data_IF_417144251961
#
_entry.id   IF_417144251961
#
_cell.length_a   1.000
_cell.length_b   1.000
_cell.length_c   1.000
_cell.angle_alpha   90.00
_cell.angle_beta   90.00
_cell.angle_gamma   90.00
#
_symmetry.space_group_name_H-M   'P 1'
#
loop_
_entity.id
_entity.type
_entity.pdbx_description
1 polymer ?
#
# COMPACT_ATOMS: atom_id res chain seq x y z
N UNK A 1 5.22 -20.99 5.33
CA UNK A 1 4.49 -20.55 5.57
C UNK A 1 3.39 -21.00 5.06
N UNK A 2 2.00 -21.30 5.51
CA UNK A 2 0.79 -22.30 4.86
C UNK A 2 0.58 -22.17 3.46
N UNK A 3 0.56 -20.23 3.07
CA UNK A 3 0.02 -20.14 2.22
C UNK A 3 0.86 -20.70 1.29
N UNK A 4 1.52 -21.46 0.98
CA UNK A 4 2.19 -22.51 -0.26
C UNK A 4 1.99 -23.67 -0.24
N UNK A 5 1.29 -24.23 0.51
CA UNK A 5 0.91 -25.50 0.72
C UNK A 5 -0.60 -25.81 0.78
N UNK A 6 -1.30 -24.58 0.24
CA UNK A 6 -2.55 -24.72 0.34
C UNK A 6 -2.92 -24.46 -1.54
N UNK A 7 -4.28 -25.05 -2.06
CA UNK A 7 -4.70 -24.52 -3.62
C UNK A 7 -4.90 -23.07 -3.62
N UNK A 8 -4.42 -22.55 -4.65
CA UNK A 8 -4.14 -21.08 -4.74
C UNK A 8 -5.63 -20.73 -4.77
N UNK A 9 -6.51 -21.31 -6.14
CA UNK A 9 -7.92 -20.99 -5.63
C UNK A 9 -9.09 -20.75 -4.76
N UNK A 10 -8.39 -21.60 -4.06
CA UNK A 10 -9.32 -21.53 -2.70
C UNK A 10 -8.68 -21.06 -1.63
N UNK A 11 -7.90 -20.78 -1.65
CA UNK A 11 -7.33 -19.57 -0.65
C UNK A 11 -7.62 -18.20 -1.19
N UNK A 12 -7.14 -17.89 -2.53
CA UNK A 12 -8.17 -16.41 -3.06
C UNK A 12 -9.98 -16.69 -2.66
N UNK A 13 -10.60 -18.02 -2.39
CA UNK A 13 -12.08 -17.36 -2.14
C UNK A 13 -12.41 -17.62 -1.04
N UNK A 14 -11.55 -18.04 0.10
CA UNK A 14 -11.96 -17.76 1.52
C UNK A 14 -11.27 -17.06 1.82
N UNK A 15 -10.50 -16.16 1.32
CA UNK A 15 -9.70 -14.79 1.56
C UNK A 15 -10.70 -13.71 0.56
N UNK A 16 -11.36 -13.84 -0.09
CA UNK A 16 -12.32 -12.90 -0.78
C UNK A 16 -14.05 -12.92 0.02
N UNK A 17 -13.71 -13.87 1.09
CA UNK A 17 -15.13 -14.31 1.77
C UNK A 17 -14.93 -13.45 3.27
N UNK A 18 -13.63 -13.08 3.73
CA UNK A 18 -12.84 -12.65 4.69
C UNK A 18 -12.96 -11.59 4.49
N UNK A 19 -12.29 -10.97 3.28
CA UNK A 19 -12.07 -9.28 2.91
C UNK A 19 -13.23 -8.76 2.75
N UNK A 20 -14.75 -9.26 2.55
CA UNK A 20 -15.87 -8.85 2.37
C UNK A 20 -16.39 -8.26 3.31
N UNK A 21 -15.98 -9.39 4.36
CA UNK A 21 -16.58 -8.81 5.85
C UNK A 21 -15.59 -6.96 6.34
N UNK A 22 -14.44 -7.13 6.32
CA UNK A 22 -13.44 -5.52 5.83
C UNK A 22 -14.69 -4.54 5.60
N UNK A 23 -14.71 -3.44 6.89
CA UNK A 23 -15.38 -2.26 6.05
C UNK A 23 -14.84 -1.14 4.90
N UNK A 24 -13.48 -1.36 5.26
CA UNK A 24 -12.10 -0.39 4.41
C UNK A 24 -12.05 -0.93 3.03
N UNK A 25 -12.75 -2.50 2.57
CA UNK A 25 -12.32 -2.97 1.65
C UNK A 25 -13.93 -3.14 0.92
N UNK A 26 -14.56 -1.88 0.37
CA UNK A 26 -15.96 -2.12 -0.27
C UNK A 26 -15.77 -1.83 -1.83
N UNK A 27 -16.55 -2.87 -3.15
CA UNK A 27 -16.81 -2.15 -4.23
C UNK A 27 -16.99 -0.86 -4.14
N UNK A 28 -16.45 -0.01 -5.49
CA UNK A 28 -16.90 1.13 -5.70
C UNK A 28 -18.43 1.10 -6.72
N UNK A 29 -19.46 2.11 -6.60
CA UNK A 29 -20.69 1.79 -7.59
C UNK A 29 -20.09 1.24 -8.58
N UNK A 30 -18.98 1.61 -9.50
CA UNK A 30 -18.66 1.43 -11.06
C UNK A 30 -18.15 0.50 -11.59
N UNK A 31 -17.62 -0.13 -10.09
CA UNK A 31 -17.08 -2.03 -10.30
C UNK A 31 -17.65 -2.30 -11.21
N UNK A 32 -19.12 -2.43 -11.17
CA UNK A 32 -20.55 -3.41 -12.02
C UNK A 32 -20.20 -3.07 -13.36
N UNK A 33 -19.98 -1.81 -13.93
CA UNK A 33 -20.22 -1.81 -15.10
C UNK A 33 -18.43 -1.64 -15.65
N UNK A 34 -17.59 -1.90 -15.44
CA UNK A 34 -16.53 -1.82 -15.54
C UNK A 34 -15.81 -3.22 -15.81
N UNK A 35 -15.31 -3.42 -17.13
CA UNK A 35 -14.13 -4.70 -17.80
C UNK A 35 -12.74 -4.60 -17.14
N UNK A 36 -12.33 -5.47 -16.65
CA UNK A 36 -11.46 -5.85 -15.81
C UNK A 36 -9.46 -5.38 -17.03
N UNK A 37 -9.79 -4.85 -18.37
CA UNK A 37 -8.64 -4.31 -19.24
C UNK A 37 -9.04 -4.50 -20.15
N UNK A 38 -8.39 -4.03 -21.18
CA UNK A 38 -8.23 -3.66 -22.94
C UNK A 38 -8.86 -5.05 -23.67
N UNK A 39 -8.58 -6.19 -23.56
CA UNK A 39 -8.13 -7.39 -24.16
C UNK A 39 -9.59 -7.91 -23.20
N UNK A 40 -10.42 -7.61 -22.10
CA UNK A 40 -11.46 -8.56 -21.50
C UNK A 40 -12.44 -7.74 -23.11
N UNK A 41 -13.60 -8.53 -23.56
CA UNK A 41 -14.81 -7.83 -23.65
C UNK A 41 -15.96 -7.59 -23.18
N UNK A 42 -16.18 -8.41 -21.95
CA UNK A 42 -17.45 -7.98 -21.11
C UNK A 42 -16.78 -7.94 -19.91
N UNK A 43 -17.11 -7.70 -18.96
CA UNK A 43 -17.23 -7.66 -17.41
C UNK A 43 -17.10 -8.57 -16.87
N UNK A 44 -16.65 -8.98 -15.67
CA UNK A 44 -16.55 -10.00 -14.56
C UNK A 44 -18.17 -10.26 -14.01
N UNK A 45 -18.77 -11.76 -14.57
CA UNK A 45 -19.71 -12.35 -14.48
C UNK A 45 -19.92 -12.21 -13.06
N UNK A 46 -19.60 -12.36 -11.76
CA UNK A 46 -19.42 -12.48 -10.20
C UNK A 46 -19.35 -11.26 -9.91
N UNK A 47 -20.33 -10.90 -9.22
CA UNK A 47 -20.78 -9.96 -8.36
C UNK A 47 -19.48 -9.33 -7.59
N UNK A 48 -19.00 -10.26 -6.68
CA UNK A 48 -18.16 -9.88 -6.00
C UNK A 48 -16.35 -10.48 -6.28
N UNK A 49 -16.32 -10.14 -7.41
CA UNK A 49 -15.23 -10.14 -8.68
C UNK A 49 -14.26 -9.64 -7.68
N UNK A 50 -14.70 -8.08 -7.37
CA UNK A 50 -13.97 -6.87 -6.47
C UNK A 50 -12.76 -7.59 -5.68
N UNK A 51 -13.70 -8.83 -4.47
CA UNK A 51 -12.98 -8.84 -3.17
C UNK A 51 -12.05 -10.13 -3.75
N UNK A 52 -12.42 -10.95 -4.45
CA UNK A 52 -11.60 -11.99 -5.16
C UNK A 52 -9.98 -11.14 -5.50
N UNK A 53 -10.62 -9.76 -6.66
CA UNK A 53 -9.10 -8.99 -7.30
C UNK A 53 -8.58 -8.65 -6.03
N UNK A 54 -8.57 -7.99 -4.71
CA UNK A 54 -8.51 -8.11 -3.35
C UNK A 54 -7.40 -8.88 -2.88
N UNK A 55 -8.20 -10.00 -2.61
CA UNK A 55 -7.44 -11.01 -2.47
C UNK A 55 -6.53 -11.88 -3.23
N UNK A 56 -6.46 -11.71 -4.67
CA UNK A 56 -5.58 -12.03 -5.06
C UNK A 56 -4.22 -11.30 -5.26
N UNK A 57 -4.55 -9.66 -5.17
CA UNK A 57 -3.12 -8.44 -4.85
C UNK A 57 -3.11 -8.92 -3.76
N UNK A 58 -3.38 -8.86 -2.47
CA UNK A 58 -2.78 -9.18 -1.31
C UNK A 58 -1.89 -10.47 -1.15
N UNK A 59 -2.07 -11.46 -1.70
CA UNK A 59 -1.70 -12.81 -1.57
C UNK A 59 -0.09 -12.45 -2.73
N UNK A 60 -0.15 -11.74 -4.24
CA UNK A 60 0.75 -11.48 -4.76
C UNK A 60 1.46 -10.52 -4.47
N UNK A 61 1.18 -9.73 -3.33
CA UNK A 61 2.17 -8.69 -2.96
C UNK A 61 2.97 -9.72 -1.56
N UNK A 62 2.47 -10.54 -1.05
CA UNK A 62 3.42 -11.37 0.41
C UNK A 62 4.24 -12.12 -1.33
N UNK A 63 4.23 -13.25 -2.37
CA UNK A 63 4.62 -13.57 -2.82
C UNK A 63 6.31 -13.06 -3.58
N UNK A 64 5.56 -11.60 -4.01
CA UNK A 64 6.76 -10.90 -4.91
C UNK A 64 7.18 -9.57 -4.43
N UNK A 65 7.01 -9.42 -3.06
CA UNK A 65 8.05 -8.51 -2.41
C UNK A 65 7.21 -7.23 -2.85
N UNK A 66 7.93 -6.06 -2.72
CA UNK A 66 7.55 -4.84 -3.21
C UNK A 66 6.91 -4.69 -4.81
N UNK A 67 5.87 -4.20 -4.70
CA UNK A 67 4.90 -4.23 -6.47
C UNK A 67 4.08 -2.98 -6.23
N UNK A 68 4.50 -2.45 -7.11
CA UNK A 68 3.68 -0.99 -7.99
C UNK A 68 2.51 -1.99 -8.82
N UNK A 69 1.66 -0.76 -9.29
CA UNK A 69 0.63 -0.53 -9.68
C UNK A 69 0.99 -1.43 -11.27
N UNK A 70 2.11 -0.44 -12.17
CA UNK A 70 2.85 -0.86 -13.40
C UNK A 70 3.07 -2.71 -13.32
N UNK A 71 3.63 -3.10 -12.56
CA UNK A 71 3.92 -4.47 -12.39
C UNK A 71 2.86 -5.35 -12.13
N UNK A 72 1.49 -4.92 -11.50
CA UNK A 72 0.62 -5.53 -11.61
C UNK A 72 -0.41 -5.57 -12.83
N UNK A 73 -0.63 -4.73 -13.32
CA UNK A 73 -0.68 -4.28 -14.36
C UNK A 73 -0.43 -5.62 -15.75
N UNK A 74 0.83 -5.21 -15.81
CA UNK A 74 1.32 -6.82 -16.73
C UNK A 74 0.81 -7.95 -16.22
N UNK A 75 0.92 -8.57 -14.77
CA UNK A 75 0.36 -9.61 -14.15
C UNK A 75 -0.79 -9.89 -14.21
N UNK A 76 -2.20 -8.90 -14.55
CA UNK A 76 -3.41 -8.95 -15.00
C UNK A 76 -3.94 -8.68 -16.08
N UNK A 77 -2.83 -8.91 -17.25
CA UNK A 77 -2.61 -8.38 -18.51
C UNK A 77 -3.21 -9.62 -18.78
N UNK A 78 -3.87 -9.49 -20.69
CA UNK A 78 -4.08 -11.04 -21.50
C UNK A 78 -3.66 -10.31 -22.81
N UNK A 79 -3.81 -11.55 -23.73
CA UNK A 79 -4.09 -11.15 -25.19
C UNK A 79 -5.31 -11.23 -25.77
N UNK A 80 -5.38 -10.00 -26.57
CA UNK A 80 -6.42 -9.71 -27.22
C UNK A 80 -6.78 -10.09 -28.54
N UNK A 81 -7.89 -10.88 -28.60
CA UNK A 81 -8.49 -11.29 -29.86
C UNK A 81 -8.41 -9.75 -30.63
N UNK A 82 -8.02 -9.71 -32.33
CA UNK A 82 -8.26 -9.00 -32.89
C UNK A 82 -8.66 -8.73 -34.69
N UNK A 83 -9.76 -10.47 -34.16
CA UNK A 83 -10.25 -10.82 -35.85
C UNK A 83 -9.04 -11.78 -36.31
N UNK A 84 -8.94 -11.47 -37.31
CA UNK A 84 -7.91 -11.18 -38.49
C UNK A 84 -6.67 -11.12 -38.37
N UNK A 85 -6.37 -10.17 -37.72
CA UNK A 85 -4.88 -9.75 -37.34
C UNK A 85 -4.42 -9.84 -36.04
N UNK A 86 -3.11 -10.89 -35.71
CA UNK A 86 -2.27 -11.66 -35.00
C UNK A 86 -2.78 -10.89 -33.74
N UNK A 87 -2.79 -11.58 -32.63
CA UNK A 87 -3.17 -11.19 -31.02
C UNK A 87 -1.95 -10.90 -30.77
N UNK A 88 -2.51 -9.61 -29.77
CA UNK A 88 -1.65 -8.31 -28.91
C UNK A 88 -1.56 -8.96 -27.68
N UNK A 89 -0.95 -8.63 -26.85
CA UNK A 89 -0.96 -8.54 -25.29
C UNK A 89 -1.10 -6.87 -24.89
N UNK A 90 -2.02 -7.00 -24.34
CA UNK A 90 -2.70 -5.86 -23.33
C UNK A 90 -2.77 -5.61 -21.53
N UNK A 91 -2.22 -4.60 -21.44
CA UNK A 91 -2.02 -4.18 -19.81
C UNK A 91 -3.33 -4.31 -18.93
N UNK A 92 -3.75 -5.06 -17.94
CA UNK A 92 -4.82 -4.80 -17.09
C UNK A 92 -5.48 -3.49 -16.77
N UNK A 93 -6.58 -3.31 -16.22
CA UNK A 93 -7.14 -1.70 -15.81
C UNK A 93 -6.10 -1.87 -14.61
N UNK A 94 -5.45 -0.20 -14.67
CA UNK A 94 -4.63 0.15 -13.61
C UNK A 94 -5.55 0.85 -12.68
N UNK A 95 -6.46 1.36 -12.67
CA UNK A 95 -7.58 2.59 -11.79
C UNK A 95 -8.03 1.40 -11.09
N UNK A 96 -8.51 0.12 -11.36
CA UNK A 96 -9.44 -1.31 -10.80
C UNK A 96 -7.89 -1.61 -9.38
N UNK A 97 -6.65 -1.91 -10.14
CA UNK A 97 -5.58 -1.97 -9.14
C UNK A 97 -5.60 -1.08 -8.10
N UNK A 98 -5.19 0.04 -8.48
CA UNK A 98 -4.52 1.52 -7.82
C UNK A 98 -5.81 1.45 -6.54
N UNK A 99 -7.20 1.32 -6.68
CA UNK A 99 -8.11 1.79 -5.70
C UNK A 99 -8.02 0.30 -4.66
N UNK A 100 -8.18 -0.99 -5.15
CA UNK A 100 -8.01 -1.96 -4.06
C UNK A 100 -6.70 -1.79 -3.43
N UNK A 101 -5.36 -1.26 -4.24
CA UNK A 101 -4.11 -1.30 -3.34
C UNK A 101 -4.12 -0.49 -2.48
N UNK A 102 -5.19 0.82 -2.40
CA UNK A 102 -5.53 1.99 -1.33
C UNK A 102 -6.49 1.52 -0.49
N UNK A 103 -7.60 0.34 -1.22
CA UNK A 103 -8.12 0.10 0.30
C UNK A 103 -7.63 -1.14 1.15
N UNK A 104 -6.73 -1.68 0.50
CA UNK A 104 -5.71 -2.32 1.81
C UNK A 104 -4.93 -1.87 2.01
N UNK A 105 -4.09 -0.85 1.77
CA UNK A 105 -3.62 0.58 2.55
C UNK A 105 -4.28 0.91 3.92
N UNK A 106 -5.36 1.09 3.27
CA UNK A 106 -6.37 1.65 4.77
C UNK A 106 -7.00 0.80 5.29
N UNK A 107 -6.95 -0.56 4.77
CA UNK A 107 -7.12 -1.97 5.90
C UNK A 107 -6.07 -2.49 6.79
N UNK A 108 -4.60 -1.62 6.33
CA UNK A 108 -3.56 -1.59 7.12
C UNK A 108 -2.78 -3.41 6.96
N UNK A 109 -3.49 -3.63 5.61
CA UNK A 109 -2.48 -5.37 5.23
C UNK A 109 -1.43 -4.96 4.40
N UNK A 110 -1.22 -3.80 3.56
CA UNK A 110 -0.25 -3.25 3.01
C UNK A 110 0.08 -2.07 3.39
N UNK A 111 1.24 -1.60 3.16
CA UNK A 111 2.33 -0.27 3.39
C UNK A 111 3.21 0.07 2.20
N UNK A 112 3.45 1.09 2.00
CA UNK A 112 4.24 1.57 1.35
C UNK A 112 5.59 1.42 1.77
N UNK A 113 6.54 0.88 0.56
CA UNK A 113 7.97 -0.03 0.74
C UNK A 113 8.22 2.38 1.16
N UNK A 114 9.54 1.82 1.83
CA UNK A 114 10.33 2.71 2.32
C UNK A 114 11.12 3.26 1.38
N UNK A 115 11.81 4.44 1.11
CA UNK A 115 12.22 5.43 0.32
C UNK A 115 13.83 4.63 0.08
N UNK A 116 14.20 4.22 0.61
CA UNK A 116 15.38 3.46 0.59
C UNK A 116 15.29 2.05 -0.17
N UNK A 117 14.53 1.28 -0.15
CA UNK A 117 14.21 0.42 -0.53
C UNK A 117 14.24 0.68 -2.46
N UNK A 118 15.67 -0.59 -2.99
CA UNK A 118 15.83 -0.85 -4.08
C UNK A 118 14.30 -0.57 -5.48
N UNK A 119 13.17 -1.46 -4.92
CA UNK A 119 11.96 -1.69 -5.00
C UNK A 119 10.71 -0.65 -5.17
N UNK A 120 10.27 0.65 -5.78
CA UNK A 120 9.43 1.17 -5.31
C UNK A 120 8.29 0.32 -4.78
N UNK A 121 7.24 0.22 -4.25
CA UNK A 121 5.69 -0.01 -3.89
C UNK A 121 5.23 -0.18 -3.14
N UNK A 122 3.86 -1.36 -2.60
CA UNK A 122 3.47 -1.48 -2.09
C UNK A 122 4.28 -2.95 -1.30
N UNK A 123 4.29 -2.99 0.00
CA UNK A 123 4.77 -4.08 0.87
C UNK A 123 3.34 -4.61 1.59
N UNK A 124 3.53 -6.20 1.97
CA UNK A 124 3.05 -6.84 2.85
C UNK A 124 2.97 -6.11 4.23
N UNK A 125 2.27 -6.22 5.06
CA UNK A 125 2.16 -5.62 6.96
C UNK A 125 2.54 -7.57 7.31
N UNK A 126 2.97 -6.86 8.44
CA UNK A 126 3.01 -8.10 9.24
C UNK A 126 1.37 -8.80 9.63
N UNK A 127 0.55 -7.59 9.94
CA UNK A 127 -0.88 -8.08 9.67
C UNK A 127 -1.16 -8.48 8.34
N UNK A 128 -1.31 -8.40 7.32
CA UNK A 128 -1.68 -8.38 6.37
C UNK A 128 -1.14 -10.12 6.05
N UNK A 129 -0.09 -9.97 6.42
CA UNK A 129 0.83 -11.94 6.61
C UNK A 129 0.26 -12.75 7.12
N UNK A 130 -0.35 -12.14 8.27
CA UNK A 130 -0.91 -12.91 9.46
C UNK A 130 -2.46 -13.01 9.31
N UNK A 131 -3.09 -12.20 8.74
CA UNK A 131 -4.49 -12.63 8.49
C UNK A 131 -4.40 -13.62 6.78
N UNK A 132 -3.80 -13.49 5.71
CA UNK A 132 -3.16 -14.86 5.04
C UNK A 132 -3.14 -15.70 5.37
N UNK A 133 -2.30 -16.57 6.51
CA UNK A 133 -1.55 -17.41 7.59
C UNK A 133 -2.58 -17.89 7.87
N UNK A 134 -3.87 -17.29 8.45
CA UNK A 134 -4.78 -17.39 9.53
C UNK A 134 -5.92 -17.97 8.64
N UNK A 135 -6.23 -17.85 7.40
CA UNK A 135 -6.83 -18.08 6.49
C UNK A 135 -6.33 -19.48 5.99
N UNK A 136 -5.03 -19.83 5.34
CA UNK A 136 -4.16 -20.92 5.02
C UNK A 136 -4.44 -21.89 5.84
N UNK A 137 -4.21 -21.58 7.16
CA UNK A 137 -4.03 -23.13 8.48
C UNK A 137 -5.41 -23.44 8.42
N UNK A 138 -6.92 -22.66 8.49
CA UNK A 138 -8.01 -23.20 8.21
C UNK A 138 -8.17 -23.69 7.26
N UNK A 139 -7.95 -23.64 5.96
CA UNK A 139 -7.92 -24.80 4.76
C UNK A 139 -7.16 -25.92 5.07
N UNK A 140 -5.79 -25.56 5.07
CA UNK A 140 -4.96 -27.21 5.40
C UNK A 140 -5.68 -27.73 6.55
N UNK A 141 -6.28 -27.27 7.70
CA UNK A 141 -6.93 -28.32 9.01
C UNK A 141 -8.28 -29.10 8.46
N UNK A 142 -8.95 -28.46 7.60
CA UNK A 142 -10.36 -29.07 6.72
C UNK A 142 -9.73 -30.17 5.68
N UNK A 143 -8.76 -29.89 5.39
CA UNK A 143 -7.93 -30.93 4.26
C UNK A 143 -7.39 -31.96 4.61
N UNK A 144 -7.05 -31.82 5.74
CA UNK A 144 -5.84 -32.29 6.33
C UNK A 144 -4.51 -32.39 6.01
N UNK A 145 -3.85 -31.10 5.36
CA UNK A 145 -2.59 -30.90 4.40
C UNK A 145 -1.67 -31.11 5.90
N UNK A 146 -0.90 -32.37 6.33
CA UNK A 146 0.21 -31.76 7.27
C UNK A 146 1.01 -30.61 6.81
N UNK A 147 1.03 -29.79 7.31
CA UNK A 147 2.09 -28.16 7.37
C UNK A 147 3.11 -28.65 8.36
N UNK A 148 4.29 -28.74 7.77
CA UNK A 148 5.69 -28.67 8.39
C UNK A 148 5.48 -27.67 9.40
N UNK A 149 5.86 -28.40 10.71
CA UNK A 149 6.19 -28.17 11.92
C UNK A 149 7.03 -26.68 12.04
N UNK A 150 6.45 -25.45 12.22
CA UNK A 150 7.03 -24.21 12.73
C UNK A 150 8.46 -24.48 13.49
N UNK A 151 9.93 -24.28 13.22
CA UNK A 151 10.79 -24.66 14.27
C UNK A 151 10.30 -23.85 15.38
N UNK A 152 10.49 -23.75 16.67
CA UNK A 152 10.39 -23.92 17.80
C UNK A 152 11.68 -22.88 17.94
N UNK A 153 11.59 -22.08 17.14
CA UNK A 153 12.90 -21.23 18.30
C UNK A 153 12.64 -21.11 19.37
N UNK A 154 13.89 -21.51 20.16
CA UNK A 154 13.58 -22.08 21.77
C UNK A 154 14.40 -19.99 21.75
N UNK A 155 13.74 -19.50 22.20
CA UNK A 155 14.37 -18.48 22.59
C UNK A 155 15.18 -18.64 24.05
N UNK A 156 16.68 -18.95 23.56
CA UNK A 156 17.61 -19.32 24.48
C UNK A 156 17.32 -17.93 25.45
N UNK A 157 16.49 -17.82 26.53
CA UNK A 157 16.88 -16.89 27.94
C UNK A 157 18.10 -16.38 27.87
N UNK A 158 18.79 -15.49 26.85
CA UNK A 158 20.18 -15.45 27.75
C UNK A 158 19.40 -13.97 28.61
N UNK A 159 19.60 -15.23 29.88
CA UNK A 159 19.39 -14.29 31.44
C UNK A 159 20.50 -13.29 31.62
N UNK A 160 19.95 -12.09 31.30
CA UNK A 160 20.74 -10.98 32.15
C UNK A 160 22.30 -11.06 32.55
N UNK A 161 22.97 -10.78 31.77
CA UNK A 161 24.50 -9.82 32.32
C UNK A 161 24.01 -8.53 31.95
N UNK A 162 24.05 -7.43 33.27
CA UNK A 162 24.05 -6.22 33.31
C UNK A 162 25.31 -6.07 33.26
N UNK A 163 25.76 -4.68 32.03
CA UNK A 163 26.56 -4.59 31.72
C UNK A 163 26.62 -3.40 33.10
N UNK A 164 27.47 -3.18 34.41
CA UNK A 164 27.73 -2.22 35.32
C UNK A 164 27.64 -0.46 34.32
N UNK A 165 26.68 0.33 35.11
CA UNK A 165 26.63 1.49 34.79
C UNK A 165 27.28 2.10 35.12
N UNK A 166 28.09 2.55 33.89
CA UNK A 166 29.36 3.95 33.86
C UNK A 166 28.59 5.12 34.28
N UNK A 167 28.63 5.66 34.96
CA UNK A 167 28.10 6.97 34.88
C UNK A 167 28.59 8.24 33.79
N UNK A 168 27.51 8.84 33.24
CA UNK A 168 27.54 9.68 32.23
C UNK A 168 28.16 11.07 33.06
N UNK A 169 29.27 11.33 32.29
CA UNK A 169 30.62 12.21 32.09
C UNK A 169 29.20 13.51 31.60
N UNK A 170 29.29 14.38 32.77
CA UNK A 170 28.69 15.87 32.57
C UNK A 170 29.55 17.09 31.62
N UNK A 171 29.50 17.17 30.17
CA UNK A 171 30.04 17.99 29.67
C UNK A 171 30.02 19.22 29.97
N UNK A 172 30.96 19.91 30.71
CA UNK A 172 30.91 21.27 31.12
C UNK A 172 30.29 22.42 29.56
N UNK A 173 29.49 23.39 29.83
CA UNK A 173 29.02 24.35 28.90
C UNK A 173 30.19 25.45 29.06
N UNK A 174 30.01 25.72 27.93
CA UNK A 174 30.94 26.74 27.07
C UNK A 174 30.24 27.84 27.44
N UNK A 175 30.28 29.03 28.24
CA UNK A 175 29.17 30.20 28.21
C UNK A 175 29.62 31.24 26.69
N UNK A 176 28.79 30.53 25.77
CA UNK A 176 28.54 31.63 24.53
C UNK A 176 27.81 32.93 25.21
N UNK A 177 28.29 34.35 25.07
CA UNK A 177 28.05 35.56 24.86
C UNK A 177 27.41 35.86 23.64
N UNK A 178 26.12 35.68 23.61
CA UNK A 178 25.12 36.11 22.16
C UNK A 178 24.89 37.80 23.07
N UNK A 179 25.74 38.28 21.78
CA UNK A 179 25.64 39.35 22.15
C UNK A 179 24.59 40.51 21.54
N UNK A 180 23.70 41.77 22.17
CA UNK A 180 22.38 42.27 22.48
C UNK A 180 22.11 42.93 21.20
N UNK A 181 22.84 42.65 20.41
CA UNK A 181 22.92 43.87 19.00
C UNK A 181 22.13 43.03 17.82
N UNK A 182 21.97 42.08 17.72
CA UNK A 182 20.64 41.37 16.87
C UNK A 182 19.71 41.40 16.75
N UNK A 183 19.15 41.95 17.86
CA UNK A 183 17.77 42.30 18.19
C UNK A 183 17.15 43.37 18.12
N UNK A 184 17.93 44.08 18.17
CA UNK A 184 17.37 46.06 17.34
C UNK A 184 17.61 45.96 15.59
N UNK A 185 18.03 45.04 14.97
CA UNK A 185 17.81 44.82 13.59
C UNK A 185 16.76 44.31 13.48
N UNK A 186 16.01 43.41 13.69
CA UNK A 186 14.75 42.49 13.61
C UNK A 186 13.71 43.44 13.51
N UNK A 187 13.83 44.38 14.79
CA UNK A 187 12.55 45.20 14.65
C UNK A 187 12.13 46.13 14.22
N UNK A 188 13.67 46.74 13.06
CA UNK A 188 12.89 48.19 12.33
C UNK A 188 12.52 48.06 10.85
N UNK A 189 12.16 46.71 10.32
CA UNK A 189 11.94 45.87 9.33
C UNK A 189 9.78 45.35 9.18
N UNK A 190 9.31 45.63 10.47
CA UNK A 190 8.46 45.40 10.22
C UNK A 190 6.96 46.70 10.26
N UNK A 191 7.69 47.86 9.67
CA UNK A 191 6.85 49.09 9.89
C UNK A 191 6.66 49.51 8.52
N UNK A 192 6.41 48.81 7.27
CA UNK A 192 5.97 49.96 6.17
C UNK A 192 4.49 49.41 5.88
N UNK A 193 3.82 50.68 5.55
CA UNK A 193 2.67 50.24 5.01
C UNK A 193 2.23 50.51 3.70
N UNK A 194 1.26 49.31 3.45
CA UNK A 194 0.97 48.69 2.21
C UNK A 194 0.33 49.93 1.26
N UNK A 195 0.65 51.08 0.48
CA UNK A 195 -0.06 51.38 -0.32
C UNK A 195 -1.04 50.82 -1.28
N UNK A 196 -2.39 51.03 -0.97
CA UNK A 196 -3.38 50.81 -2.01
C UNK A 196 -3.47 51.30 -3.17
N UNK A 197 -2.94 50.45 -4.42
CA UNK A 197 -3.84 51.23 -5.65
C UNK A 197 -4.56 50.69 -5.85
N UNK A 198 -5.51 51.89 -6.63
CA UNK A 198 -6.88 51.84 -6.97
C UNK A 198 -7.14 51.51 -8.42
N UNK A 199 -8.13 50.48 -8.71
CA UNK A 199 -8.61 49.50 -9.43
C UNK A 199 -8.98 50.90 -10.61
N UNK A 200 -8.48 50.61 -11.67
CA UNK A 200 -9.20 51.08 -13.49
C UNK A 200 -10.12 50.13 -14.01
N UNK A 201 -11.24 50.43 -13.70
CA UNK A 201 -12.18 49.85 -15.03
C UNK A 201 -11.83 50.89 -16.44
N UNK A 202 -11.90 49.59 -17.10
CA UNK A 202 -12.06 49.81 -18.86
C UNK A 202 -13.39 49.13 -19.59
N UNK A 203 -13.99 50.04 -19.03
CA UNK A 203 -15.35 49.84 -20.13
C UNK A 203 -14.48 49.80 -21.43
N UNK A 204 -15.26 49.19 -22.15
CA UNK A 204 -15.59 49.08 -24.09
C UNK A 204 -16.55 48.34 -24.62
N UNK A 205 -17.09 49.26 -24.80
CA UNK A 205 -18.20 48.96 -25.79
C UNK A 205 -18.07 48.48 -26.94
N UNK A 206 -19.05 47.58 -27.74
CA UNK A 206 -19.81 47.32 -28.68
C UNK A 206 -18.92 47.36 -30.20
N UNK A 207 -18.93 46.62 -30.90
CA UNK A 207 -19.30 46.53 -32.52
C UNK A 207 -19.50 45.30 -32.76
#
# INVERSE_FOLDING_TARGET
>A
MAMYDVPVNELITRLAQELKKVESIKAPSWATFVKTGIAKERPPTDSDWWYFRAASILRKIVVLGPVGVSKLRTKYGSRKNRGVASEHFYKGAGNNIRKVLQQLEKAGFAAKAEKNTERKGRVATPAGISFIEKVAMRIAKEKGIVLPAKPKVELKSAAAEKPAAKKPRVPKKKKAEFSESALAEAAEQATQPVIEQPAQETVSEAV
#
